data_IF_356868839870
#
_entry.id   IF_356868839870
#
_cell.length_a   1.000
_cell.length_b   1.000
_cell.length_c   1.000
_cell.angle_alpha   90.00
_cell.angle_beta   90.00
_cell.angle_gamma   90.00
#
_symmetry.space_group_name_H-M   'P 1'
#
loop_
_entity.id
_entity.type
_entity.pdbx_description
1 polymer ?
#
# COMPACT_ATOMS: atom_id res chain seq x y z
N UNK A 1 -10.35 26.34 -10.15
CA UNK A 1 -10.48 24.68 -10.03
C UNK A 1 -9.83 24.80 -8.34
N UNK A 2 -9.42 25.78 -7.57
CA UNK A 2 -8.79 25.15 -6.63
C UNK A 2 -10.05 25.76 -5.29
N UNK A 3 -11.38 25.85 -5.54
CA UNK A 3 -12.25 25.72 -4.88
C UNK A 3 -13.25 24.61 -5.17
N UNK A 4 -13.20 23.79 -5.63
CA UNK A 4 -13.60 22.61 -6.03
C UNK A 4 -12.84 21.62 -5.32
N UNK A 5 -11.48 21.94 -5.50
CA UNK A 5 -10.46 21.06 -4.50
C UNK A 5 -10.67 21.07 -3.18
N UNK A 6 -10.81 22.33 -2.33
CA UNK A 6 -11.30 22.88 -0.81
C UNK A 6 -12.20 21.84 -0.25
N UNK A 7 -13.29 22.14 -0.89
CA UNK A 7 -14.02 21.58 -0.92
C UNK A 7 -14.59 20.19 -1.20
N UNK A 8 -13.40 18.96 -1.38
CA UNK A 8 -13.41 17.63 -1.82
C UNK A 8 -12.63 17.23 -0.69
N UNK A 9 -11.63 18.43 -0.40
CA UNK A 9 -10.72 17.97 0.75
C UNK A 9 -11.62 17.92 2.08
N UNK A 10 -12.07 18.89 2.36
CA UNK A 10 -13.21 18.74 3.81
C UNK A 10 -13.97 17.59 3.62
N UNK A 11 -15.18 17.21 2.29
CA UNK A 11 -15.48 16.20 2.17
C UNK A 11 -14.55 14.81 2.79
N UNK A 12 -13.56 14.75 1.84
CA UNK A 12 -12.63 13.44 2.06
C UNK A 12 -12.40 13.25 3.79
N UNK A 13 -12.10 14.43 4.56
CA UNK A 13 -11.50 14.33 5.70
C UNK A 13 -12.89 13.85 6.50
N UNK A 14 -13.99 14.34 6.73
CA UNK A 14 -14.99 13.47 6.79
C UNK A 14 -15.27 11.73 6.79
N UNK A 15 -15.41 11.77 5.68
CA UNK A 15 -15.38 10.20 4.69
C UNK A 15 -13.78 9.84 5.34
N UNK A 16 -12.88 10.15 5.81
CA UNK A 16 -11.71 9.22 5.58
C UNK A 16 -11.55 9.16 7.25
N UNK A 17 -12.16 9.90 8.16
CA UNK A 17 -12.20 9.65 9.72
C UNK A 17 -13.88 8.08 9.41
N UNK A 18 -14.91 8.45 8.99
CA UNK A 18 -15.70 6.83 8.71
C UNK A 18 -15.18 5.98 8.38
N UNK A 19 -14.14 6.17 7.58
CA UNK A 19 -13.54 5.03 6.95
C UNK A 19 -13.10 4.12 7.87
N UNK A 20 -11.86 5.50 8.40
CA UNK A 20 -10.69 4.72 9.79
C UNK A 20 -12.21 4.26 11.00
N UNK A 21 -13.13 4.62 11.05
CA UNK A 21 -13.76 4.00 12.62
C UNK A 21 -13.90 3.09 12.09
N UNK A 22 -15.66 2.75 11.32
CA UNK A 22 -15.62 1.71 10.92
C UNK A 22 -15.41 0.49 10.45
N UNK A 23 -14.07 0.68 9.27
CA UNK A 23 -12.80 0.27 9.57
C UNK A 23 -12.26 -0.78 10.68
N UNK A 24 -12.03 0.13 11.84
CA UNK A 24 -11.73 -0.55 12.96
C UNK A 24 -12.55 -1.40 14.17
N UNK A 25 -14.30 -1.27 13.47
CA UNK A 25 -15.19 -2.15 14.04
C UNK A 25 -14.86 -3.55 14.38
N UNK A 26 -15.26 -3.87 15.93
CA UNK A 26 -15.15 -5.09 16.30
C UNK A 26 -16.18 -6.47 15.07
N UNK A 27 -17.32 -5.37 14.77
CA UNK A 27 -18.24 -6.30 13.57
C UNK A 27 -17.31 -6.31 12.49
N UNK A 28 -16.34 -7.56 12.04
CA UNK A 28 -15.45 -8.23 10.94
C UNK A 28 -16.95 -7.55 9.69
N UNK A 29 -17.99 -8.23 9.44
CA UNK A 29 -18.62 -8.09 8.48
C UNK A 29 -18.68 -6.44 8.39
N UNK A 30 -18.95 -5.64 8.71
CA UNK A 30 -19.81 -4.29 8.82
C UNK A 30 -17.96 -3.82 8.45
N UNK A 31 -16.52 -4.10 8.90
CA UNK A 31 -15.36 -3.61 8.46
C UNK A 31 -14.97 -4.35 7.12
N UNK A 32 -15.15 -5.19 7.21
CA UNK A 32 -14.87 -6.10 5.44
C UNK A 32 -16.05 -5.30 4.53
N UNK A 33 -17.45 -4.82 4.75
CA UNK A 33 -18.12 -3.95 3.88
C UNK A 33 -17.07 -2.54 3.51
N UNK A 34 -16.79 -1.62 5.10
CA UNK A 34 -16.30 -0.60 4.53
C UNK A 34 -15.09 -0.42 3.59
N UNK A 35 -14.37 -1.73 4.19
CA UNK A 35 -13.22 -2.08 3.46
C UNK A 35 -13.36 -1.88 2.29
N UNK A 36 -13.93 -2.89 1.59
CA UNK A 36 -14.25 -3.01 0.30
C UNK A 36 -15.02 -1.59 -0.65
N UNK A 37 -15.49 -1.00 0.61
CA UNK A 37 -16.11 0.26 -0.27
C UNK A 37 -15.08 1.23 -0.42
N UNK A 38 -13.66 1.13 0.43
CA UNK A 38 -12.95 2.15 0.01
C UNK A 38 -12.16 1.93 -0.59
N UNK A 39 -11.73 0.79 -0.44
CA UNK A 39 -10.86 -0.03 -2.26
C UNK A 39 -11.36 0.39 -3.00
N UNK A 40 -13.22 0.09 -3.53
CA UNK A 40 -13.76 0.61 -5.06
C UNK A 40 -13.98 2.18 -5.33
N UNK A 41 -13.55 3.01 -3.99
CA UNK A 41 -13.63 4.83 -3.76
C UNK A 41 -12.15 4.93 -4.43
N UNK A 42 -11.04 4.60 -4.24
CA UNK A 42 -9.65 4.89 -3.95
C UNK A 42 -9.59 4.30 -5.28
N UNK A 43 -9.79 3.45 -5.87
CA UNK A 43 -9.46 2.72 -7.13
C UNK A 43 -9.69 3.46 -8.27
N UNK A 44 -11.23 4.16 -8.51
CA UNK A 44 -11.64 5.17 -9.29
C UNK A 44 -11.17 6.79 -9.09
N UNK A 45 -9.76 6.45 -8.29
CA UNK A 45 -9.54 8.37 -7.79
C UNK A 45 -8.20 7.76 -8.37
N UNK A 46 -7.48 6.59 -8.14
CA UNK A 46 -6.09 5.84 -8.48
C UNK A 46 -6.11 5.96 -10.11
N UNK A 47 -6.76 5.63 -10.44
CA UNK A 47 -7.32 5.48 -12.39
C UNK A 47 -7.14 6.82 -13.17
N UNK A 48 -7.11 8.05 -12.11
CA UNK A 48 -7.18 9.28 -12.36
C UNK A 48 -5.85 9.86 -12.53
N UNK A 49 -5.20 10.67 -13.49
CA UNK A 49 -4.14 11.51 -13.42
C UNK A 49 -3.36 12.37 -12.41
N UNK A 50 -2.65 11.88 -11.83
CA UNK A 50 -2.55 13.31 -10.26
C UNK A 50 -1.81 14.68 -10.73
N UNK A 51 -2.27 15.24 -10.58
CA UNK A 51 -2.22 16.99 -10.99
C UNK A 51 -0.95 17.38 -10.21
N UNK A 52 0.34 18.22 -11.56
CA UNK A 52 1.16 18.44 -10.46
C UNK A 52 0.89 19.49 -9.37
N UNK A 53 1.53 19.70 -8.03
CA UNK A 53 0.59 20.13 -6.93
C UNK A 53 -0.20 19.52 -6.16
N UNK A 54 -0.97 18.68 -6.55
CA UNK A 54 -1.72 18.09 -5.59
C UNK A 54 -1.97 16.30 -5.03
N UNK A 55 -1.25 16.65 -4.03
CA UNK A 55 -0.77 15.08 -3.83
C UNK A 55 -2.11 14.18 -3.13
N UNK A 56 -3.13 13.71 -3.93
CA UNK A 56 -4.19 13.36 -3.23
C UNK A 56 -4.17 11.88 -2.83
N UNK A 57 -3.26 10.95 -3.99
CA UNK A 57 -3.30 9.89 -4.29
C UNK A 57 -2.39 9.36 -2.55
N UNK A 58 -2.01 9.92 -2.33
CA UNK A 58 -1.73 9.36 -0.35
C UNK A 58 -2.84 10.22 0.44
N UNK A 59 -3.60 11.03 0.39
CA UNK A 59 -4.48 11.18 1.04
C UNK A 59 -5.87 10.32 1.20
N UNK A 60 -5.90 9.98 -0.09
CA UNK A 60 -7.21 8.71 -0.38
C UNK A 60 -6.86 7.36 -0.06
N UNK A 61 -5.17 7.45 0.31
CA UNK A 61 -4.51 5.66 0.68
C UNK A 61 -4.47 5.81 2.38
N UNK A 62 -4.61 6.89 2.64
CA UNK A 62 -4.36 7.04 4.59
C UNK A 62 -4.99 6.22 5.12
N UNK A 63 -5.94 6.21 4.99
CA UNK A 63 -7.28 5.42 5.86
C UNK A 63 -6.56 3.65 5.72
N UNK A 64 -6.23 3.58 4.88
CA UNK A 64 -5.58 1.77 4.29
C UNK A 64 -4.70 1.97 5.37
N UNK A 65 -3.74 2.98 5.63
CA UNK A 65 -2.62 3.13 6.53
C UNK A 65 -2.22 2.75 7.89
N UNK A 66 -3.77 4.10 8.66
CA UNK A 66 -4.15 3.69 9.76
C UNK A 66 -4.68 3.05 10.52
N UNK A 67 -5.94 1.98 9.46
CA UNK A 67 -6.53 0.76 9.91
C UNK A 67 -5.58 -0.42 9.99
N UNK A 68 -4.62 -0.42 9.28
CA UNK A 68 -3.35 -1.65 8.83
C UNK A 68 -2.80 -1.81 10.47
N UNK A 69 -2.22 0.03 11.13
CA UNK A 69 -1.50 -0.16 11.98
C UNK A 69 -2.26 -0.17 13.15
N UNK A 70 -3.92 -0.19 13.16
CA UNK A 70 -4.33 -0.38 14.49
C UNK A 70 -5.34 -1.22 14.80
N UNK A 71 -5.40 -1.73 14.03
CA UNK A 71 -6.50 -3.47 13.45
C UNK A 71 -5.52 -4.19 14.30
N UNK A 72 -6.10 -4.84 15.36
CA UNK A 72 -5.76 -6.21 15.89
C UNK A 72 -6.41 -7.49 14.92
N UNK A 73 -7.18 -7.38 14.25
CA UNK A 73 -7.96 -8.62 13.40
C UNK A 73 -6.78 -8.92 11.89
N UNK A 74 -6.69 -10.13 11.88
CA UNK A 74 -5.51 -10.41 10.85
C UNK A 74 -6.51 -10.76 9.88
N UNK A 75 -7.54 -11.16 9.73
CA UNK A 75 -8.40 -10.80 8.24
C UNK A 75 -8.52 -9.42 8.29
N UNK A 76 -8.71 -8.61 8.68
CA UNK A 76 -8.64 -7.03 8.26
C UNK A 76 -7.42 -6.53 7.81
N UNK A 77 -6.62 -7.03 8.25
CA UNK A 77 -4.98 -6.61 8.01
C UNK A 77 -4.90 -7.67 6.40
N UNK A 78 -5.20 -8.86 6.48
CA UNK A 78 -5.17 -9.32 5.16
C UNK A 78 -5.58 -9.10 4.49
N UNK A 79 -6.94 -8.54 4.01
CA UNK A 79 -8.12 -7.43 3.31
C UNK A 79 -7.47 -6.56 3.07
N UNK A 80 -6.67 -5.61 3.99
CA UNK A 80 -6.04 -4.34 3.59
C UNK A 80 -4.58 -4.53 2.47
N UNK A 81 -4.18 -5.81 2.96
CA UNK A 81 -2.91 -6.10 1.74
C UNK A 81 -3.26 -6.53 0.55
N UNK A 82 -4.18 -7.14 0.53
CA UNK A 82 -5.28 -7.94 -0.94
C UNK A 82 -5.61 -6.51 -1.51
N UNK A 83 -6.33 -5.80 -1.11
CA UNK A 83 -6.85 -4.74 -1.53
C UNK A 83 -5.55 -3.69 -2.06
N UNK A 84 -4.44 -3.37 -1.62
CA UNK A 84 -3.56 -2.30 -1.83
C UNK A 84 -2.90 -3.17 -2.93
N UNK A 85 -2.55 -4.51 -2.79
CA UNK A 85 -2.13 -4.99 -3.75
C UNK A 85 -2.76 -4.91 -5.10
N UNK A 86 -3.81 -5.53 -5.17
CA UNK A 86 -4.88 -5.73 -6.10
C UNK A 86 -5.15 -4.09 -6.74
N UNK A 87 -4.67 -2.99 -6.40
CA UNK A 87 -4.72 -1.93 -7.04
C UNK A 87 -4.00 -1.04 -7.19
N UNK A 88 -2.53 -1.13 -6.86
CA UNK A 88 -1.76 -1.20 -7.13
C UNK A 88 -1.01 -1.73 -8.21
N UNK A 89 -1.21 -3.53 -8.52
CA UNK A 89 -1.08 -3.83 -9.68
C UNK A 89 -2.14 -3.45 -11.40
N UNK A 90 -3.15 -2.99 -10.49
CA UNK A 90 -4.01 -2.75 -11.72
C UNK A 90 -3.66 -1.34 -12.35
N UNK A 91 -3.11 -0.12 -11.62
CA UNK A 91 -2.85 0.95 -11.79
C UNK A 91 -1.70 1.46 -11.90
N UNK A 92 -0.43 0.96 -12.09
CA UNK A 92 1.32 0.66 -11.49
C UNK A 92 1.57 2.20 -12.05
N UNK A 93 1.11 2.35 -13.50
CA UNK A 93 1.71 3.59 -13.89
C UNK A 93 0.99 4.94 -13.87
N UNK A 94 -0.43 5.05 -12.60
CA UNK A 94 -0.71 5.66 -13.11
C UNK A 94 -0.61 5.84 -11.24
N UNK A 95 0.04 5.25 -10.34
CA UNK A 95 0.45 5.78 -9.18
C UNK A 95 1.40 6.57 -8.65
N UNK A 96 1.35 7.99 -8.52
CA UNK A 96 2.58 9.07 -8.22
C UNK A 96 2.72 8.75 -6.62
N UNK A 97 2.02 10.15 -5.90
CA UNK A 97 2.28 10.18 -4.37
C UNK A 97 1.98 9.04 -4.08
N UNK A 98 1.06 8.40 -4.04
CA UNK A 98 0.44 7.03 -3.65
C UNK A 98 1.25 6.27 -2.91
N UNK A 99 2.29 6.03 -3.43
CA UNK A 99 3.25 4.94 -3.67
C UNK A 99 3.63 4.81 -1.83
N UNK A 100 3.84 6.43 -1.68
CA UNK A 100 4.25 6.62 -0.07
C UNK A 100 3.15 6.00 0.98
N UNK A 101 1.72 5.99 0.70
CA UNK A 101 1.38 5.14 1.75
C UNK A 101 1.41 3.32 1.09
N UNK A 102 1.32 3.07 -0.18
CA UNK A 102 1.74 1.89 -0.51
C UNK A 102 2.43 1.39 0.73
N UNK A 103 3.77 2.09 0.38
CA UNK A 103 5.08 1.12 1.17
C UNK A 103 4.70 1.42 3.00
N UNK A 104 4.05 2.19 3.27
CA UNK A 104 3.98 1.91 4.53
C UNK A 104 2.70 1.08 5.28
N UNK A 105 1.74 0.63 4.12
CA UNK A 105 0.80 -0.68 4.54
C UNK A 105 1.66 -1.82 4.51
N UNK A 106 2.47 -2.14 2.99
CA UNK A 106 3.55 -3.47 3.25
C UNK A 106 4.78 -3.32 4.09
N UNK A 107 5.15 -2.17 4.57
CA UNK A 107 6.22 -2.28 5.58
C UNK A 107 5.58 -2.85 7.01
N UNK A 108 4.50 -2.83 7.35
CA UNK A 108 3.61 -2.35 8.24
C UNK A 108 3.03 -3.74 8.62
N UNK A 109 2.70 -4.64 7.35
CA UNK A 109 2.27 -5.98 6.97
C UNK A 109 3.45 -6.74 7.27
N UNK A 110 4.90 -6.36 6.63
CA UNK A 110 5.93 -7.28 6.96
C UNK A 110 6.56 -7.01 8.56
N UNK A 111 6.24 -6.26 8.81
CA UNK A 111 6.47 -6.07 10.89
C UNK A 111 6.00 -7.06 11.88
N UNK A 112 4.23 -7.66 10.88
CA UNK A 112 3.57 -8.38 11.87
C UNK A 112 3.92 -9.83 12.04
N UNK A 113 4.89 -10.64 11.52
CA UNK A 113 5.21 -11.95 11.52
C UNK A 113 3.85 -12.76 11.20
N UNK A 114 3.26 -12.32 10.53
CA UNK A 114 1.56 -12.78 9.83
C UNK A 114 2.45 -13.59 8.32
N UNK A 115 2.56 -14.78 7.96
CA UNK A 115 3.26 -15.70 7.00
C UNK A 115 2.23 -15.21 5.58
N UNK A 116 1.01 -15.22 5.93
CA UNK A 116 0.28 -14.83 4.45
C UNK A 116 0.58 -13.51 4.12
N UNK A 117 0.66 -12.59 4.64
CA UNK A 117 0.51 -11.11 4.35
C UNK A 117 2.41 -10.83 3.79
N UNK A 118 3.23 -11.80 4.11
CA UNK A 118 4.31 -11.39 3.10
C UNK A 118 4.44 -12.03 2.24
N UNK A 119 4.23 -13.13 1.77
CA UNK A 119 4.09 -13.46 0.34
C UNK A 119 3.35 -12.47 -0.20
N UNK A 120 2.03 -12.16 -0.33
CA UNK A 120 1.40 -11.51 -1.23
C UNK A 120 2.08 -10.18 -0.78
N UNK A 121 2.85 -9.36 -0.30
CA UNK A 121 3.31 -8.24 -0.25
C UNK A 121 4.75 -8.26 -1.39
N UNK A 122 5.38 -9.93 -1.20
CA UNK A 122 6.82 -10.12 -1.93
C UNK A 122 6.29 -10.20 -3.42
N UNK A 123 5.40 -10.99 -3.68
CA UNK A 123 5.26 -11.31 -4.69
C UNK A 123 4.29 -9.98 -5.69
N UNK A 124 3.39 -8.98 -4.56
CA UNK A 124 3.07 -7.45 -5.43
C UNK A 124 4.24 -6.92 -5.92
N UNK A 125 5.05 -6.47 -5.16
CA UNK A 125 6.67 -6.25 -4.89
C UNK A 125 7.23 -6.42 -6.00
N UNK A 126 7.54 -7.44 -6.38
CA UNK A 126 8.49 -8.16 -7.24
C UNK A 126 7.75 -7.54 -9.16
N UNK A 127 6.41 -8.19 -8.65
CA UNK A 127 5.51 -7.48 -10.49
C UNK A 127 5.60 -6.23 -10.64
N UNK A 128 5.58 -5.16 -9.49
CA UNK A 128 5.75 -4.06 -9.42
C UNK A 128 7.06 -3.34 -9.71
N UNK A 129 7.98 -3.67 -9.14
CA UNK A 129 9.47 -3.49 -9.44
C UNK A 129 9.83 -3.89 -11.11
N UNK A 130 9.27 -5.30 -11.45
CA UNK A 130 9.59 -5.27 -13.09
C UNK A 130 8.54 -4.71 -14.33
N UNK A 131 7.59 -4.50 -13.80
CA UNK A 131 6.54 -2.82 -13.91
C UNK A 131 7.09 -1.53 -14.01
N UNK A 132 7.82 -0.88 -12.63
CA UNK A 132 8.69 -0.11 -12.65
C UNK A 132 10.21 0.32 -13.13
N UNK A 133 10.84 -0.74 -13.93
CA UNK A 133 12.23 -0.64 -14.40
C UNK A 133 12.75 0.78 -15.07
N UNK A 134 11.81 1.51 -15.23
CA UNK A 134 11.82 2.75 -16.09
C UNK A 134 11.98 4.31 -14.88
N UNK A 135 11.88 3.99 -13.74
CA UNK A 135 11.90 5.72 -13.33
C UNK A 135 12.11 6.00 -11.74
N UNK A 136 12.86 4.77 -11.05
CA UNK A 136 12.96 4.65 -9.35
C UNK A 136 13.83 4.42 -8.70
N UNK A 137 15.25 4.33 -8.83
CA UNK A 137 16.25 3.55 -7.79
C UNK A 137 16.17 3.85 -6.67
N UNK A 138 14.65 4.72 -5.83
CA UNK A 138 14.73 4.65 -4.80
C UNK A 138 13.87 3.40 -4.09
N UNK A 139 13.43 2.81 -5.10
CA UNK A 139 12.85 1.51 -4.37
C UNK A 139 13.72 0.53 -4.40
N UNK A 140 14.80 0.47 -4.63
CA UNK A 140 15.97 -0.54 -4.32
C UNK A 140 16.46 -0.57 -3.10
N UNK A 141 16.70 1.00 -2.73
CA UNK A 141 16.56 0.89 -0.90
C UNK A 141 15.67 -0.19 -0.18
N UNK A 142 14.37 0.03 -0.73
CA UNK A 142 13.43 -0.08 0.51
C UNK A 142 13.55 -1.50 0.25
N UNK A 143 13.68 -2.13 -1.30
CA UNK A 143 13.72 -3.89 -1.73
C UNK A 143 15.09 -4.46 -0.76
N UNK A 144 15.73 -3.56 -0.31
CA UNK A 144 17.18 -3.85 0.65
C UNK A 144 16.50 -4.12 1.99
N UNK A 145 16.02 -3.11 2.27
CA UNK A 145 15.45 -2.84 3.53
C UNK A 145 14.79 -3.90 4.19
N UNK A 146 13.37 -4.55 2.98
CA UNK A 146 12.53 -5.55 3.29
C UNK A 146 13.49 -6.82 2.84
N UNK A 147 14.29 -7.08 2.13
CA UNK A 147 15.10 -8.48 2.29
C UNK A 147 15.83 -8.38 3.13
N UNK A 148 16.37 -7.32 4.07
CA UNK A 148 17.58 -7.76 5.14
C UNK A 148 17.05 -7.89 6.74
N UNK A 149 15.46 -7.35 6.77
CA UNK A 149 14.64 -7.73 7.71
C UNK A 149 14.13 -9.31 7.81
N UNK A 150 13.91 -9.41 6.22
CA UNK A 150 13.83 -11.16 6.39
C UNK A 150 14.79 -12.22 6.24
N UNK A 151 16.18 -11.22 6.13
CA UNK A 151 17.39 -12.59 6.72
C UNK A 151 17.68 -13.16 8.06
N UNK A 152 16.79 -12.53 8.99
CA UNK A 152 17.12 -13.15 10.38
C UNK A 152 16.79 -14.52 10.61
N UNK A 153 15.55 -15.57 9.56
CA UNK A 153 14.82 -16.55 9.50
C UNK A 153 15.49 -17.32 8.35
N UNK A 154 16.29 -16.83 7.46
CA UNK A 154 16.78 -18.21 6.58
C UNK A 154 18.03 -17.84 6.05
N UNK A 155 18.75 -18.96 6.16
CA UNK A 155 20.02 -18.53 5.69
C UNK A 155 20.46 -18.93 4.31
N UNK A 156 20.07 -18.05 3.86
CA UNK A 156 20.26 -17.72 2.08
C UNK A 156 21.80 -16.26 2.16
N UNK A 157 22.69 -17.08 1.16
CA UNK A 157 23.76 -16.05 1.16
C UNK A 157 23.61 -14.89 0.35
N UNK A 158 23.81 -13.93 1.15
CA UNK A 158 23.28 -12.34 0.50
C UNK A 158 24.05 -12.03 -0.55
N UNK A 159 24.99 -12.65 -0.63
CA UNK A 159 26.01 -11.94 -1.75
C UNK A 159 26.01 -12.05 -2.98
N UNK A 160 25.24 -13.82 -2.98
CA UNK A 160 24.88 -14.38 -4.01
C UNK A 160 23.71 -13.67 -4.93
N UNK A 161 22.84 -13.24 -4.20
CA UNK A 161 21.68 -12.36 -4.83
C UNK A 161 22.09 -10.96 -5.46
N UNK A 162 22.77 -10.07 -4.69
CA UNK A 162 23.38 -8.97 -4.76
C UNK A 162 23.87 -8.58 -6.02
N UNK A 163 25.16 -10.16 -6.59
CA UNK A 163 25.82 -10.33 -7.75
C UNK A 163 24.84 -10.76 -8.48
N UNK A 164 23.98 -11.14 -8.59
CA UNK A 164 23.04 -11.53 -9.27
C UNK A 164 21.90 -10.25 -10.27
N UNK A 165 21.56 -9.53 -9.52
CA UNK A 165 21.53 -7.95 -9.31
C UNK A 165 22.07 -7.15 -9.98
N UNK A 166 23.57 -7.28 -9.52
CA UNK A 166 24.50 -6.07 -10.09
C UNK A 166 25.23 -6.31 -11.36
N UNK A 167 24.92 -7.85 -11.89
CA UNK A 167 25.69 -7.92 -12.58
C UNK A 167 24.66 -7.80 -14.51
N UNK A 168 23.55 -7.49 -14.19
CA UNK A 168 22.15 -7.19 -15.48
C UNK A 168 22.27 -5.64 -15.65
#
# INVERSE_FOLDING_TARGET
MNHIRLVWSRIWNVLSEFFVSVGLSENLSVAIFVMDSLRQLVMKFLEREELANYNFQNEFLKPFVVIMQKSNSSEICELIVRCVSQMVLSCVNHVKSGWKSVFMVFTTAVADDCSLHCLLTIYTWKKCTLSLERNYASLLEVSIFLLVHHHRISGLNLNLLVESIRSK
#
